data_IF_137048474176
#
_entry.id   IF_137048474176
#
_cell.length_a   1.000
_cell.length_b   1.000
_cell.length_c   1.000
_cell.angle_alpha   90.00
_cell.angle_beta   90.00
_cell.angle_gamma   90.00
#
_symmetry.space_group_name_H-M   'P 1'
#
loop_
_entity.id
_entity.type
_entity.pdbx_description
1 polymer ?
#
# COMPACT_ATOMS: atom_id res chain seq x y z
N UNK A 1 -6.76 -18.86 -15.16
CA UNK A 1 -5.43 -18.34 -15.12
C UNK A 1 -5.88 -17.48 -14.10
N UNK A 2 -5.02 -17.09 -12.84
CA UNK A 2 -5.59 -15.64 -11.62
C UNK A 2 -4.73 -14.87 -12.79
N UNK A 3 -5.73 -13.82 -13.02
CA UNK A 3 -5.64 -12.30 -13.48
C UNK A 3 -5.17 -11.37 -12.07
N UNK A 4 -5.86 -11.60 -11.35
CA UNK A 4 -5.94 -10.57 -10.08
C UNK A 4 -4.37 -10.06 -9.63
N UNK A 5 -4.87 -8.48 -9.42
CA UNK A 5 -3.69 -7.80 -9.01
C UNK A 5 -3.31 -8.12 -7.28
N UNK A 6 -2.23 -8.80 -7.17
CA UNK A 6 -1.76 -8.74 -5.79
C UNK A 6 -1.59 -7.73 -5.04
N UNK A 7 -1.90 -7.57 -3.56
CA UNK A 7 -1.55 -6.47 -2.89
C UNK A 7 -1.33 -7.39 -1.45
N UNK A 8 -0.52 -6.27 -0.73
CA UNK A 8 -0.18 -6.44 0.62
C UNK A 8 -0.22 -5.26 1.60
N UNK A 9 -1.05 -5.52 2.49
CA UNK A 9 -0.90 -4.61 3.60
C UNK A 9 -0.46 -4.45 4.92
N UNK A 10 0.32 -3.34 4.89
CA UNK A 10 1.24 -3.29 6.04
C UNK A 10 0.72 -1.79 6.71
N UNK A 11 0.20 -1.87 8.24
CA UNK A 11 -0.51 -0.91 9.30
C UNK A 11 0.14 -1.64 10.44
N UNK A 12 0.34 -0.80 11.35
CA UNK A 12 0.24 -1.60 13.06
C UNK A 12 -0.92 -1.63 13.93
N UNK A 13 -2.25 -1.28 12.74
CA UNK A 13 -3.37 -1.74 13.69
C UNK A 13 -4.05 -2.83 12.44
N UNK A 14 -3.96 -3.89 13.57
CA UNK A 14 -4.61 -5.05 13.34
C UNK A 14 -5.88 -5.29 12.69
N UNK A 15 -6.89 -4.41 13.48
CA UNK A 15 -8.55 -4.18 13.13
C UNK A 15 -8.77 -3.66 11.85
N UNK A 16 -7.87 -2.50 11.52
CA UNK A 16 -7.53 -1.89 10.35
C UNK A 16 -7.34 -2.62 9.05
N UNK A 17 -6.32 -3.11 9.31
CA UNK A 17 -6.21 -4.62 8.16
C UNK A 17 -6.75 -5.75 7.93
N UNK A 18 -7.74 -5.98 8.82
CA UNK A 18 -8.91 -6.84 9.06
C UNK A 18 -9.55 -6.34 8.08
N UNK A 19 -10.32 -5.11 7.98
CA UNK A 19 -11.43 -4.55 7.47
C UNK A 19 -10.97 -4.30 6.06
N UNK A 20 -9.41 -3.56 6.26
CA UNK A 20 -9.18 -3.62 4.47
C UNK A 20 -9.01 -5.10 3.47
N UNK A 21 -8.77 -5.81 4.24
CA UNK A 21 -8.77 -7.14 3.38
C UNK A 21 -9.80 -7.89 3.49
N UNK A 22 -10.81 -7.54 4.24
CA UNK A 22 -12.36 -8.08 3.85
C UNK A 22 -12.85 -7.15 2.65
N UNK A 23 -12.29 -5.88 2.57
CA UNK A 23 -12.83 -4.97 1.50
C UNK A 23 -12.08 -5.59 -0.12
N UNK A 24 -11.28 -5.82 -0.07
CA UNK A 24 -10.44 -6.15 -1.02
C UNK A 24 -11.02 -7.41 -1.46
N UNK A 25 -10.98 -8.80 -0.46
CA UNK A 25 -11.57 -10.25 -0.84
C UNK A 25 -13.16 -10.43 -1.40
N UNK A 26 -13.57 -8.84 -1.21
CA UNK A 26 -15.01 -9.16 -1.75
C UNK A 26 -14.69 -8.40 -3.30
N UNK A 27 -13.18 -8.41 -4.02
CA UNK A 27 -13.48 -7.94 -5.16
C UNK A 27 -13.18 -9.39 -5.73
N UNK A 28 -13.22 -9.06 -7.34
CA UNK A 28 -12.66 -9.88 -8.26
C UNK A 28 -11.14 -9.54 -8.45
N UNK A 29 -10.91 -7.98 -8.63
CA UNK A 29 -9.66 -7.61 -9.31
C UNK A 29 -8.36 -7.86 -8.36
N UNK A 30 -8.71 -8.15 -7.27
CA UNK A 30 -7.44 -7.64 -6.36
C UNK A 30 -7.68 -8.97 -5.60
N UNK A 31 -5.84 -9.26 -4.66
CA UNK A 31 -6.12 -10.53 -3.97
C UNK A 31 -5.08 -10.25 -3.13
N UNK A 32 -5.18 -10.52 -1.96
CA UNK A 32 -3.79 -9.81 -0.56
C UNK A 32 -3.43 -10.63 -0.30
N UNK A 33 -1.95 -10.94 -0.70
CA UNK A 33 -0.66 -11.95 -0.40
C UNK A 33 0.00 -11.41 1.05
N UNK A 34 -0.30 -10.92 1.90
CA UNK A 34 0.44 -10.55 2.71
C UNK A 34 -0.63 -9.37 3.70
N UNK A 35 0.03 -9.21 5.15
CA UNK A 35 -0.43 -8.67 5.83
C UNK A 35 0.29 -8.64 6.94
N UNK A 36 0.94 -7.56 7.40
CA UNK A 36 2.15 -7.18 8.06
C UNK A 36 1.68 -5.22 8.87
N UNK A 37 2.08 -5.88 10.16
CA UNK A 37 1.88 -4.84 11.08
C UNK A 37 3.40 -3.81 11.83
N UNK A 38 4.51 -4.02 10.58
CA UNK A 38 5.58 -3.66 10.86
C UNK A 38 6.28 -3.37 9.25
N UNK A 39 7.73 -2.44 9.16
CA UNK A 39 8.04 -1.95 8.05
C UNK A 39 9.42 -2.67 7.82
N UNK A 40 9.69 -3.59 8.20
CA UNK A 40 10.75 -4.63 8.23
C UNK A 40 10.17 -5.24 7.36
N UNK A 41 9.22 -5.50 8.11
CA UNK A 41 8.26 -7.10 7.89
C UNK A 41 7.77 -6.93 6.58
N UNK A 42 7.02 -5.19 5.94
CA UNK A 42 6.55 -5.31 4.75
C UNK A 42 7.46 -4.73 3.67
N UNK A 43 8.71 -4.43 3.73
CA UNK A 43 9.87 -4.70 2.96
C UNK A 43 10.22 -6.02 2.62
N UNK A 44 10.59 -6.65 3.45
CA UNK A 44 10.87 -8.01 3.21
C UNK A 44 10.12 -8.88 2.52
N UNK A 45 8.53 -8.97 2.73
CA UNK A 45 7.38 -9.35 2.19
C UNK A 45 7.09 -8.82 0.85
N UNK A 46 7.61 -7.57 0.36
CA UNK A 46 7.42 -6.89 -0.62
C UNK A 46 8.36 -7.58 -1.82
N UNK A 47 9.73 -7.84 -1.02
CA UNK A 47 10.88 -8.20 -2.04
C UNK A 47 10.41 -9.74 -2.22
N UNK A 48 10.15 -10.85 -1.34
CA UNK A 48 9.76 -11.93 -1.88
C UNK A 48 8.43 -12.25 -2.47
N UNK A 49 7.26 -11.37 -2.44
CA UNK A 49 5.83 -11.80 -2.87
C UNK A 49 5.52 -10.51 -4.17
N UNK A 50 6.67 -10.23 -4.52
CA UNK A 50 6.46 -9.15 -5.60
C UNK A 50 4.96 -8.22 -5.87
N UNK A 51 4.84 -8.00 -5.21
CA UNK A 51 2.97 -7.43 -5.29
C UNK A 51 3.18 -6.16 -6.00
N UNK A 52 1.58 -6.17 -6.54
CA UNK A 52 1.16 -5.01 -7.83
C UNK A 52 1.33 -4.53 -7.06
N UNK A 53 0.93 -3.92 -5.71
CA UNK A 53 0.31 -2.84 -5.30
C UNK A 53 0.78 -2.97 -3.64
N UNK A 54 1.19 -1.94 -2.71
CA UNK A 54 1.08 -1.73 -1.72
C UNK A 54 0.69 -0.73 -1.09
N UNK A 55 -0.78 -1.44 0.24
CA UNK A 55 -1.49 -0.48 1.36
C UNK A 55 -0.83 -0.15 2.08
N UNK A 56 0.17 0.86 2.63
CA UNK A 56 0.54 1.01 4.08
C UNK A 56 0.56 2.25 4.38
N UNK A 57 0.64 2.00 5.64
CA UNK A 57 0.74 3.24 6.41
C UNK A 57 2.13 3.88 6.71
N UNK A 58 2.10 5.23 6.86
CA UNK A 58 3.27 6.23 6.73
C UNK A 58 3.88 5.90 8.24
N UNK A 59 3.27 5.76 9.30
CA UNK A 59 3.60 5.23 10.83
C UNK A 59 4.05 4.03 10.76
N UNK A 60 4.74 2.97 11.03
CA UNK A 60 4.89 1.77 11.26
C UNK A 60 6.42 1.48 11.88
N UNK A 61 6.13 0.76 12.72
CA UNK A 61 7.18 0.28 13.67
C UNK A 61 8.31 -0.22 12.96
N UNK A 62 9.49 -0.39 13.22
CA UNK A 62 10.67 -0.57 12.87
C UNK A 62 11.63 -0.02 11.88
N UNK A 63 10.60 0.29 10.66
CA UNK A 63 10.66 1.12 9.42
C UNK A 63 9.38 1.70 9.29
N UNK A 64 9.71 2.85 9.02
CA UNK A 64 8.26 3.78 8.90
C UNK A 64 8.12 3.24 7.44
N UNK A 65 6.47 3.95 6.68
CA UNK A 65 6.34 4.02 5.44
C UNK A 65 6.90 4.33 4.59
N UNK A 66 7.75 5.53 4.89
CA UNK A 66 8.58 6.25 4.29
C UNK A 66 10.18 5.63 3.74
N UNK A 67 10.33 5.15 4.68
CA UNK A 67 11.56 4.35 4.64
C UNK A 67 11.56 3.20 3.83
N UNK A 68 10.38 2.46 4.18
CA UNK A 68 10.00 1.55 2.85
C UNK A 68 9.87 1.54 1.21
N UNK A 69 9.32 2.52 1.39
CA UNK A 69 9.18 3.17 0.00
C UNK A 69 10.59 4.00 -0.67
N UNK A 70 11.10 4.10 -0.34
CA UNK A 70 12.69 4.59 -0.55
C UNK A 70 13.63 3.64 -0.42
N UNK A 71 13.77 2.73 0.28
CA UNK A 71 14.24 1.20 -0.18
C UNK A 71 13.54 0.67 -1.40
N UNK A 72 12.64 0.69 -1.56
CA UNK A 72 12.04 0.12 -2.73
C UNK A 72 12.53 0.77 -3.86
N UNK A 73 11.83 1.89 -4.01
CA UNK A 73 12.22 2.39 -5.05
C UNK A 73 14.35 2.44 -5.43
N UNK A 74 14.66 1.97 -4.40
CA UNK A 74 16.17 1.69 -4.71
C UNK A 74 16.71 0.61 -5.42
N UNK A 75 15.64 -0.65 -5.37
CA UNK A 75 15.98 -1.95 -5.82
C UNK A 75 15.70 -2.13 -7.20
N UNK A 76 16.47 -3.16 -7.64
CA UNK A 76 16.39 -3.44 -9.19
C UNK A 76 14.98 -4.40 -9.39
N UNK A 77 14.60 -4.18 -10.51
CA UNK A 77 13.19 -5.30 -11.03
C UNK A 77 11.85 -4.20 -10.69
N UNK A 78 10.66 -5.18 -10.53
CA UNK A 78 9.64 -5.08 -10.27
C UNK A 78 9.68 -3.58 -8.67
N UNK A 79 9.18 -2.88 -8.98
CA UNK A 79 8.79 -1.65 -8.07
C UNK A 79 7.27 -2.00 -7.69
N UNK A 80 6.64 -2.10 -7.17
CA UNK A 80 5.48 -2.20 -6.64
C UNK A 80 4.99 -0.55 -6.53
N UNK A 81 3.05 -0.26 -6.78
CA UNK A 81 2.73 0.84 -6.95
C UNK A 81 2.99 1.06 -5.40
N UNK A 82 2.54 2.41 -4.99
CA UNK A 82 2.12 2.31 -3.16
C UNK A 82 0.83 3.53 -3.04
N UNK A 83 -0.30 3.07 -2.51
CA UNK A 83 -0.69 4.30 -1.96
C UNK A 83 -0.28 3.83 -0.11
N UNK A 84 0.19 5.28 -0.26
CA UNK A 84 0.61 5.66 1.57
C UNK A 84 -1.08 6.39 2.13
N UNK A 85 -1.07 5.75 3.22
CA UNK A 85 -2.33 6.06 4.48
C UNK A 85 -1.78 6.56 5.37
N UNK A 86 -2.34 7.45 6.08
CA UNK A 86 -2.06 7.84 7.28
C UNK A 86 -3.03 8.69 7.96
N UNK A 87 -3.00 8.61 9.50
CA UNK A 87 -4.06 9.58 10.28
C UNK A 87 -3.34 11.25 10.45
N UNK A 88 -1.90 11.13 9.68
CA UNK A 88 -1.01 12.30 9.86
C UNK A 88 -1.66 12.81 8.16
N UNK A 89 -1.99 14.15 8.34
CA UNK A 89 -2.25 14.46 6.62
C UNK A 89 -1.68 16.38 6.61
N UNK A 90 -0.45 16.43 6.99
CA UNK A 90 0.15 17.49 6.53
C UNK A 90 0.42 17.86 5.10
N UNK A 91 0.92 19.12 4.65
CA UNK A 91 1.23 19.46 3.61
C UNK A 91 2.52 18.49 3.32
N UNK A 92 3.68 18.79 4.38
CA UNK A 92 4.77 17.97 4.94
C UNK A 92 4.99 16.63 4.49
N UNK A 93 4.18 16.33 5.17
CA UNK A 93 3.87 14.67 5.03
C UNK A 93 3.68 13.98 3.38
N UNK A 94 2.56 14.76 2.96
CA UNK A 94 2.07 14.45 1.62
C UNK A 94 3.04 14.75 0.64
N UNK A 95 3.90 16.04 0.92
CA UNK A 95 5.20 16.46 -0.34
C UNK A 95 6.00 15.57 0.10
N UNK A 96 6.47 14.83 1.48
CA UNK A 96 7.49 14.12 1.10
C UNK A 96 7.20 12.66 0.59
N UNK A 97 5.89 11.80 0.59
CA UNK A 97 5.48 11.13 -0.10
C UNK A 97 5.60 10.97 -1.66
N UNK A 98 4.80 12.17 -2.39
CA UNK A 98 5.31 12.63 -3.44
C UNK A 98 6.73 12.40 -3.92
N UNK A 99 7.32 13.14 -3.25
CA UNK A 99 9.25 13.32 -3.57
C UNK A 99 9.38 11.43 -3.72
N UNK A 100 9.16 10.84 -2.31
CA UNK A 100 9.32 9.38 -2.85
C UNK A 100 9.10 8.34 -3.75
N UNK A 101 8.03 9.14 -4.46
CA UNK A 101 7.07 8.54 -5.54
C UNK A 101 5.95 7.99 -5.00
N UNK A 102 5.51 7.84 -4.08
CA UNK A 102 3.99 7.25 -3.65
C UNK A 102 3.25 7.34 -4.64
N UNK A 103 2.34 6.27 -5.02
CA UNK A 103 1.75 6.53 -6.42
C UNK A 103 0.49 7.28 -5.91
N UNK A 104 0.00 7.10 -4.57
CA UNK A 104 -1.08 8.31 -4.05
C UNK A 104 -1.08 8.30 -2.69
N UNK A 105 -1.87 9.35 -1.96
CA UNK A 105 -1.63 9.54 -0.38
C UNK A 105 -3.33 9.26 -0.30
N UNK A 106 -3.87 8.58 1.13
CA UNK A 106 -4.95 8.57 1.58
C UNK A 106 -5.44 8.90 3.08
N UNK A 107 -6.04 9.16 3.82
CA UNK A 107 -6.12 9.80 4.99
C UNK A 107 -7.05 8.53 5.87
N UNK A 108 -6.72 8.43 7.02
CA UNK A 108 -7.60 7.99 7.63
C UNK A 108 -8.79 8.94 7.96
N UNK A 109 -9.89 8.58 8.32
CA UNK A 109 -10.37 7.24 8.14
C UNK A 109 -10.62 6.76 6.52
N UNK A 110 -10.28 5.49 6.46
CA UNK A 110 -10.70 5.47 4.63
C UNK A 110 -11.81 4.72 4.37
N UNK A 111 -12.63 5.25 3.45
CA UNK A 111 -14.26 5.03 2.72
C UNK A 111 -13.79 3.91 1.81
N UNK A 112 -14.64 2.89 1.78
CA UNK A 112 -14.20 1.72 0.92
C UNK A 112 -14.18 1.74 -0.44
N UNK A 113 -15.39 2.50 -1.14
CA UNK A 113 -15.64 3.06 -2.49
C UNK A 113 -14.18 3.56 -2.95
N UNK A 114 -13.77 4.78 -2.24
CA UNK A 114 -12.86 5.86 -2.76
C UNK A 114 -11.37 4.75 -2.59
N UNK A 115 -11.32 4.06 -1.48
CA UNK A 115 -10.33 2.96 -1.43
C UNK A 115 -10.23 2.22 -3.05
N UNK A 116 -11.37 1.51 -3.33
CA UNK A 116 -11.09 0.78 -4.03
C UNK A 116 -11.30 1.23 -5.75
N UNK A 117 -11.97 2.64 -5.60
CA UNK A 117 -11.73 3.26 -6.96
C UNK A 117 -10.24 3.54 -7.65
N UNK A 118 -9.30 4.69 -6.47
CA UNK A 118 -8.16 4.66 -6.42
C UNK A 118 -7.47 3.50 -7.20
N UNK A 119 -7.40 2.37 -6.18
CA UNK A 119 -6.99 0.84 -6.42
C UNK A 119 -7.14 0.79 -8.12
N UNK A 120 -8.60 0.58 -8.23
CA UNK A 120 -8.41 0.48 -9.56
C UNK A 120 -8.26 1.84 -11.09
N UNK A 121 -8.17 2.68 -10.19
CA UNK A 121 -7.22 3.69 -11.39
C UNK A 121 -5.85 3.50 -11.23
N UNK A 122 -4.73 3.63 -10.36
CA UNK A 122 -3.82 2.87 -10.69
C UNK A 122 -3.76 1.70 -11.49
N UNK A 123 -4.61 0.99 -11.87
CA UNK A 123 -4.40 -0.19 -13.03
C UNK A 123 -4.85 0.40 -14.10
N UNK A 124 -5.54 1.47 -14.20
CA UNK A 124 -6.53 1.26 -15.72
C UNK A 124 -6.07 1.65 -17.09
N UNK A 125 -6.46 0.77 -17.97
CA UNK A 125 -5.44 1.35 -19.36
C UNK A 125 -5.76 2.12 -19.78
N UNK A 126 -5.44 3.54 -20.58
CA UNK A 126 -5.96 4.61 -20.98
C UNK A 126 -5.85 5.50 -20.49
N UNK A 127 -5.90 5.43 -19.00
CA UNK A 127 -6.59 6.91 -18.22
C UNK A 127 -5.43 7.95 -18.27
#
# INVERSE_FOLDING_TARGET
>A
MDIRRTVLLADANEEFRTLVRKIIDETEEFSVVGSVGDGTEALRLAREEAPDLILMDVVLPGLDGFGVLKQLREQEGKVPKVILISAFCSDSVVSEAVDLGASYFLTKPVEENALLDRMRALFSRGA
#
